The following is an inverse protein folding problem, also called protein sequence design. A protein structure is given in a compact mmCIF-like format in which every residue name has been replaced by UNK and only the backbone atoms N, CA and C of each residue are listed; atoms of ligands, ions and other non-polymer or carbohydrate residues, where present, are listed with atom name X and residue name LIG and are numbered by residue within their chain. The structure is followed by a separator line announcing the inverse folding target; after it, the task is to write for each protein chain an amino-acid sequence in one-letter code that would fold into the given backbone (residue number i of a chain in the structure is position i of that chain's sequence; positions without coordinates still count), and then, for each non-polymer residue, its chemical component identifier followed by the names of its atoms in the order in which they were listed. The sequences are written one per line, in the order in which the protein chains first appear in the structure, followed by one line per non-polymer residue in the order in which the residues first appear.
data_IF_901513216087
#
_entry.id   IF_901513216087
#
_cell.length_a   1.000
_cell.length_b   1.000
_cell.length_c   1.000
_cell.angle_alpha   90.00
_cell.angle_beta   90.00
_cell.angle_gamma   90.00
#
_symmetry.space_group_name_H-M   'P 1'
#
loop_
_entity.id
_entity.type
_entity.pdbx_description
1 polymer ?
#
# COMPACT_ATOMS: atom_id res chain seq x y z
N UNK A 1 13.54 18.48 -4.00
CA UNK A 1 12.38 18.32 -4.88
C UNK A 1 12.33 18.43 -6.04
N UNK A 2 12.48 19.81 -6.37
CA UNK A 2 12.53 20.75 -7.48
C UNK A 2 13.60 20.35 -8.55
N UNK A 3 14.90 19.95 -7.67
CA UNK A 3 15.79 19.32 -8.63
C UNK A 3 15.27 18.28 -9.42
N UNK A 4 14.76 17.25 -8.59
CA UNK A 4 14.32 15.95 -8.75
C UNK A 4 13.20 15.77 -10.79
N UNK A 5 12.69 16.90 -10.16
CA UNK A 5 11.56 17.80 -11.13
C UNK A 5 12.02 17.97 -12.19
N UNK A 6 13.15 19.00 -12.55
CA UNK A 6 13.99 19.54 -13.44
C UNK A 6 15.10 18.39 -14.16
N UNK A 7 15.41 17.29 -13.05
CA UNK A 7 15.99 16.59 -14.12
C UNK A 7 15.34 15.67 -15.03
N UNK A 8 14.30 15.46 -15.09
CA UNK A 8 13.37 14.84 -16.14
C UNK A 8 13.63 13.24 -16.14
N UNK A 9 13.79 12.55 -15.25
CA UNK A 9 14.02 11.39 -15.29
C UNK A 9 12.79 10.67 -16.15
N UNK A 10 13.19 9.42 -16.74
CA UNK A 10 12.34 8.60 -17.51
C UNK A 10 11.65 8.28 -16.28
N UNK A 11 11.93 7.49 -15.13
CA UNK A 11 11.06 6.91 -13.86
C UNK A 11 11.05 7.81 -12.78
N UNK A 12 10.23 7.87 -11.99
CA UNK A 12 10.46 7.92 -10.67
C UNK A 12 9.82 7.21 -9.47
N UNK A 13 11.30 6.39 -8.48
CA UNK A 13 9.88 5.60 -7.85
C UNK A 13 9.92 6.09 -6.42
N UNK A 14 8.56 6.76 -5.83
CA UNK A 14 8.09 7.01 -4.64
C UNK A 14 7.63 6.47 -3.46
N UNK A 15 7.86 6.62 -2.44
CA UNK A 15 8.28 6.22 -1.05
C UNK A 15 8.28 6.86 -0.47
N UNK A 16 7.74 8.32 -0.04
CA UNK A 16 7.74 9.60 0.66
C UNK A 16 6.33 9.74 1.37
N UNK A 17 5.90 8.97 1.59
CA UNK A 17 4.26 9.24 2.08
C UNK A 17 3.46 10.16 0.82
N UNK A 18 2.22 9.76 1.26
CA UNK A 18 0.94 10.27 0.56
C UNK A 18 0.58 11.68 0.23
N UNK A 19 1.12 12.84 1.60
CA UNK A 19 0.59 14.14 1.23
C UNK A 19 1.91 14.53 0.44
N UNK A 20 3.20 13.96 0.53
CA UNK A 20 4.26 14.31 -0.65
C UNK A 20 3.84 13.81 -2.33
N UNK A 21 3.24 12.79 -1.88
CA UNK A 21 2.96 12.19 -3.44
C UNK A 21 1.69 12.81 -3.73
N UNK A 22 0.78 13.22 -3.64
CA UNK A 22 -0.24 14.29 -3.56
C UNK A 22 0.45 15.45 -4.27
N UNK A 23 1.56 16.34 -3.55
CA UNK A 23 2.13 17.33 -4.59
C UNK A 23 2.82 16.94 -5.44
N UNK A 24 4.11 16.28 -5.10
CA UNK A 24 5.02 15.86 -6.31
C UNK A 24 4.71 15.40 -7.88
N UNK A 25 4.15 14.09 -7.33
CA UNK A 25 4.10 13.31 -8.32
C UNK A 25 3.20 13.91 -9.58
N UNK A 26 2.17 14.42 -9.53
CA UNK A 26 1.43 15.51 -10.72
C UNK A 26 3.07 16.44 -11.55
N UNK A 27 3.31 16.91 -10.36
CA UNK A 27 4.72 18.14 -11.22
C UNK A 27 5.98 17.14 -12.12
N UNK A 28 6.04 16.04 -11.53
CA UNK A 28 7.03 14.91 -12.30
C UNK A 28 6.28 14.53 -13.58
N UNK A 29 5.19 14.39 -13.47
CA UNK A 29 4.12 13.36 -14.84
C UNK A 29 3.94 14.64 -15.79
N UNK A 30 3.85 16.11 -15.37
CA UNK A 30 3.80 17.32 -16.34
C UNK A 30 5.21 17.26 -17.21
N UNK A 31 6.26 17.17 -16.46
CA UNK A 31 7.85 16.92 -17.23
C UNK A 31 7.70 15.80 -17.73
N UNK A 32 6.95 14.79 -18.03
CA UNK A 32 6.92 13.57 -18.73
C UNK A 32 7.35 11.88 -18.17
N UNK A 33 7.74 12.16 -16.89
CA UNK A 33 8.35 11.35 -16.20
C UNK A 33 6.91 10.15 -15.44
N UNK A 34 7.68 9.43 -15.85
CA UNK A 34 6.44 8.05 -14.89
C UNK A 34 6.79 8.14 -13.67
N UNK A 35 5.98 8.52 -12.93
CA UNK A 35 5.76 8.13 -11.11
C UNK A 35 5.51 6.68 -11.37
N UNK A 36 5.72 6.03 -10.28
CA UNK A 36 5.53 4.74 -9.70
C UNK A 36 5.61 4.81 -7.74
N UNK A 37 4.21 4.78 -7.50
CA UNK A 37 3.68 5.29 -5.90
C UNK A 37 3.61 4.45 -5.20
N UNK A 38 4.51 4.07 -4.24
CA UNK A 38 4.39 3.14 -2.94
C UNK A 38 3.12 3.60 -2.07
N UNK A 39 2.71 4.96 -1.93
CA UNK A 39 1.97 5.38 -0.93
C UNK A 39 0.11 4.61 -1.36
N UNK A 40 -0.43 5.53 -0.49
CA UNK A 40 -1.94 4.94 -0.72
C UNK A 40 -2.47 6.25 -1.15
N UNK A 41 -1.76 7.28 -1.58
CA UNK A 41 -2.70 8.30 -2.45
C UNK A 41 -3.00 8.23 -3.33
N UNK A 42 -3.07 7.33 -4.55
CA UNK A 42 -3.35 7.50 -6.11
C UNK A 42 -4.14 6.01 -5.88
N UNK A 43 -4.42 4.88 -5.08
CA UNK A 43 -4.60 3.90 -5.24
C UNK A 43 -5.67 3.92 -5.45
N UNK A 44 -7.10 4.38 -5.31
CA UNK A 44 -8.46 4.14 -5.03
C UNK A 44 -8.66 5.58 -5.99
N UNK A 45 -7.91 6.09 -6.93
CA UNK A 45 -8.07 7.09 -8.02
C UNK A 45 -8.25 6.50 -8.93
N UNK A 46 -9.95 6.76 -9.57
CA UNK A 46 -10.42 6.25 -11.10
C UNK A 46 -9.42 6.85 -12.25
N UNK A 47 -8.67 7.70 -11.72
CA UNK A 47 -7.71 8.17 -13.23
C UNK A 47 -6.39 7.01 -13.29
N UNK A 48 -6.23 6.63 -12.67
CA UNK A 48 -4.76 6.07 -12.03
C UNK A 48 -5.17 4.42 -12.00
N UNK A 49 -3.98 3.58 -12.32
CA UNK A 49 -4.38 2.01 -12.73
C UNK A 49 -3.39 1.58 -11.00
N UNK A 50 -3.85 0.64 -10.67
CA UNK A 50 -3.34 -0.07 -9.67
C UNK A 50 -2.81 -0.98 -9.54
N UNK A 51 -1.23 -1.51 -9.89
CA UNK A 51 -0.92 -2.73 -10.57
C UNK A 51 -0.22 -3.48 -9.82
N UNK A 52 -0.72 -5.01 -10.51
CA UNK A 52 0.32 -5.82 -9.94
C UNK A 52 0.31 -7.09 -11.10
N UNK A 53 1.94 -6.56 -11.37
CA UNK A 53 2.45 -7.21 -12.72
C UNK A 53 1.80 -8.13 -13.23
N UNK A 54 1.86 -9.13 -12.51
CA UNK A 54 1.17 -10.64 -12.94
C UNK A 54 0.28 -10.78 -12.97
N UNK A 55 -0.81 -9.67 -12.90
CA UNK A 55 -2.17 -9.85 -12.65
C UNK A 55 -2.78 -9.29 -13.88
N UNK A 56 -2.48 -7.28 -13.69
CA UNK A 56 -3.03 -6.33 -14.48
C UNK A 56 -2.33 -5.95 -15.20
N UNK A 57 -0.55 -6.11 -15.55
CA UNK A 57 0.26 -5.03 -15.86
C UNK A 57 -0.31 -4.60 -17.65
N UNK A 58 -1.06 -5.89 -18.01
CA UNK A 58 -1.65 -5.54 -19.34
C UNK A 58 -2.40 -4.44 -20.04
N UNK A 59 -2.93 -3.89 -18.76
CA UNK A 59 -3.84 -2.45 -18.19
C UNK A 59 -3.47 -0.78 -18.69
N UNK A 60 -1.76 -1.06 -18.33
CA UNK A 60 -0.92 0.16 -18.46
C UNK A 60 -0.75 0.74 -20.18
N UNK A 61 -0.82 1.90 -20.34
CA UNK A 61 -0.32 2.68 -21.75
C UNK A 61 0.80 3.49 -21.34
N UNK A 62 0.99 4.14 -22.91
CA UNK A 62 2.51 5.74 -22.20
C UNK A 62 1.64 6.56 -21.34
N UNK A 63 0.29 6.94 -21.83
CA UNK A 63 -0.07 7.77 -21.01
C UNK A 63 -0.50 7.73 -19.43
N UNK A 64 0.35 6.46 -19.21
CA UNK A 64 0.15 6.20 -17.28
C UNK A 64 1.11 6.66 -16.80
N UNK A 65 0.89 8.27 -16.69
CA UNK A 65 2.40 9.01 -15.36
C UNK A 65 2.58 8.33 -14.00
N UNK A 66 0.99 8.68 -13.67
CA UNK A 66 1.28 7.94 -11.88
C UNK A 66 1.04 6.93 -12.17
N UNK A 67 1.34 5.90 -11.73
CA UNK A 67 1.03 4.23 -11.67
C UNK A 67 0.57 4.14 -10.05
N UNK A 68 0.05 3.78 -8.81
CA UNK A 68 -0.06 3.23 -8.10
C UNK A 68 0.15 1.91 -7.55
N UNK A 69 1.21 1.41 -6.66
CA UNK A 69 1.97 0.34 -6.19
C UNK A 69 0.72 0.26 -5.19
N UNK A 70 0.25 -1.34 -4.62
CA UNK A 70 -0.76 -1.54 -3.86
C UNK A 70 -0.01 -1.65 -2.17
N UNK A 71 -1.06 -2.24 -1.63
CA UNK A 71 -0.82 -2.22 0.07
C UNK A 71 0.06 -3.71 0.07
N UNK A 72 1.03 -4.11 0.80
CA UNK A 72 1.93 -5.08 1.06
C UNK A 72 1.07 -6.21 1.09
N UNK A 73 0.03 -6.21 2.12
CA UNK A 73 -0.92 -7.03 2.26
C UNK A 73 -1.52 -7.88 0.89
N UNK A 74 -2.27 -6.60 0.28
CA UNK A 74 -3.09 -6.80 -0.79
C UNK A 74 -2.44 -7.48 -1.94
N UNK A 75 -1.34 -7.20 -1.73
CA UNK A 75 -0.14 -8.01 -3.21
C UNK A 75 -0.11 -8.98 -2.74
N UNK A 76 0.45 -9.47 -1.64
CA UNK A 76 0.66 -11.07 -1.55
C UNK A 76 -0.67 -12.03 -1.30
N UNK A 77 -1.37 -11.17 -1.21
CA UNK A 77 -3.25 -12.26 -1.54
C UNK A 77 -3.71 -12.55 -2.13
N UNK A 78 -3.74 -11.17 -3.41
CA UNK A 78 -4.10 -11.02 -4.65
C UNK A 78 -3.19 -12.60 -5.57
N UNK A 79 -1.78 -12.24 -5.16
CA UNK A 79 -1.03 -13.11 -6.06
C UNK A 79 -1.50 -14.83 -5.94
N UNK A 80 -2.05 -15.10 -4.99
CA UNK A 80 -3.02 -16.44 -4.38
C UNK A 80 -4.35 -16.44 -5.17
N UNK A 81 -5.08 -15.32 -5.20
CA UNK A 81 -6.39 -15.44 -5.42
C UNK A 81 -6.66 -14.90 -6.79
N UNK A 82 -5.75 -14.22 -7.55
CA UNK A 82 -6.14 -14.22 -8.63
C UNK A 82 -6.19 -15.02 -9.88
N UNK A 83 -5.29 -16.56 -9.52
CA UNK A 83 -5.78 -17.29 -10.31
C UNK A 83 -6.91 -18.30 -9.79
N UNK A 84 -7.01 -18.44 -8.53
CA UNK A 84 -8.01 -19.26 -8.13
C UNK A 84 -9.26 -18.53 -8.54
N UNK A 85 -9.64 -17.03 -8.25
CA UNK A 85 -10.78 -16.51 -8.39
C UNK A 85 -10.91 -16.56 -10.21
N UNK A 86 -10.10 -16.61 -11.14
CA UNK A 86 -10.14 -16.86 -12.42
C UNK A 86 -10.94 -18.56 -12.79
N UNK A 87 -10.30 -19.54 -12.03
CA UNK A 87 -10.86 -20.75 -11.52
C UNK A 87 -12.12 -20.93 -11.66
N UNK A 88 -12.55 -20.25 -10.06
CA UNK A 88 -13.35 -20.77 -9.69
C UNK A 88 -14.47 -19.96 -9.45
N UNK A 89 -14.34 -18.64 -9.19
CA UNK A 89 -14.65 -17.88 -9.34
C UNK A 89 -15.32 -17.44 -7.49
N UNK A 90 -14.23 -17.08 -6.70
CA UNK A 90 -14.18 -16.51 -5.15
C UNK A 90 -15.61 -15.72 -5.21
N UNK A 91 -16.01 -16.16 -4.03
CA UNK A 91 -17.18 -15.45 -3.55
C UNK A 91 -17.29 -14.50 -2.16
N UNK A 92 -16.11 -15.06 -1.51
CA UNK A 92 -15.70 -14.48 0.10
C UNK A 92 -14.51 -14.82 0.43
N UNK A 93 -13.88 -13.76 0.90
CA UNK A 93 -12.43 -13.98 1.97
C UNK A 93 -12.63 -14.01 2.90
N UNK A 94 -12.36 -14.70 3.97
CA UNK A 94 -12.11 -14.09 5.10
C UNK A 94 -10.54 -14.13 5.60
N UNK A 95 -10.09 -13.33 6.05
CA UNK A 95 -8.54 -13.02 6.36
C UNK A 95 -8.28 -12.43 7.62
N UNK A 96 -7.12 -12.99 7.92
CA UNK A 96 -6.50 -12.22 9.65
C UNK A 96 -5.54 -12.22 9.57
N UNK A 97 -4.88 -10.68 9.19
CA UNK A 97 -3.48 -10.73 9.27
C UNK A 97 -2.31 -10.73 10.37
N UNK A 98 -0.86 -11.21 10.49
CA UNK A 98 -0.26 -11.33 11.26
C UNK A 98 1.19 -10.83 10.42
N UNK A 99 0.63 -8.88 10.40
CA UNK A 99 1.75 -8.29 10.07
C UNK A 99 2.99 -7.99 10.84
N UNK A 100 4.56 -7.80 10.56
CA UNK A 100 5.10 -7.47 11.05
C UNK A 100 5.68 -6.11 11.63
N UNK A 101 6.41 -5.60 12.76
CA UNK A 101 6.44 -4.40 13.33
C UNK A 101 7.03 -3.15 12.09
N UNK A 102 7.94 -4.04 10.76
CA UNK A 102 8.67 -3.53 10.23
C UNK A 102 7.94 -2.35 8.91
N UNK A 103 6.68 -3.02 9.06
CA UNK A 103 5.50 -2.03 8.30
C UNK A 103 5.65 -0.97 8.29
N UNK A 104 5.60 -0.60 9.91
CA UNK A 104 5.59 0.68 10.35
C UNK A 104 6.47 1.41 10.44
N UNK A 105 7.42 0.83 10.30
CA UNK A 105 9.20 1.15 9.79
C UNK A 105 10.09 1.18 11.00
N UNK A 106 11.33 1.84 10.96
CA UNK A 106 12.28 2.00 11.78
C UNK A 106 12.13 2.03 13.21
N UNK A 107 11.03 3.14 13.50
CA UNK A 107 10.90 3.35 14.97
C UNK A 107 9.94 2.75 16.12
N UNK A 108 8.80 1.66 15.05
CA UNK A 108 8.69 0.31 15.60
C UNK A 108 9.39 -1.01 15.84
N UNK A 109 10.42 -1.09 14.91
CA UNK A 109 11.42 -1.94 14.87
C UNK A 109 12.62 -1.62 16.50
N UNK A 110 12.66 -0.42 16.17
CA UNK A 110 13.34 0.35 17.70
C UNK A 110 12.66 -0.01 18.56
N UNK A 111 11.28 0.31 18.56
CA UNK A 111 10.83 0.01 20.16
C UNK A 111 10.36 -1.14 20.33
N UNK A 112 10.32 -1.91 19.85
CA UNK A 112 10.17 -3.57 19.98
C UNK A 112 11.71 -4.22 20.58
N UNK A 113 12.44 -3.96 20.12
CA UNK A 113 14.13 -4.22 20.63
C UNK A 113 14.12 -3.81 21.36
N UNK A 114 14.04 -2.59 21.89
CA UNK A 114 14.03 -1.64 22.97
C UNK A 114 13.50 -2.48 24.29
N UNK A 115 12.17 -2.37 24.15
CA UNK A 115 11.37 -3.76 24.92
C UNK A 115 11.74 -4.82 25.21
N UNK A 116 12.32 -5.60 24.42
CA UNK A 116 12.41 -7.16 24.53
C UNK A 116 14.21 -6.88 25.41
N UNK A 117 14.51 -5.55 25.54
CA UNK A 117 16.19 -5.30 26.26
C UNK A 117 15.56 -4.90 27.46
N UNK A 118 14.45 -4.56 27.88
CA UNK A 118 13.90 -3.68 28.92
C UNK A 118 14.24 -2.43 29.27
N UNK A 119 15.05 -1.72 28.20
CA UNK A 119 14.89 -0.68 28.10
C UNK A 119 14.13 0.32 27.50
N UNK A 120 13.73 1.62 28.20
CA UNK A 120 12.81 2.11 27.84
C UNK A 120 12.91 2.87 26.64
N UNK A 121 11.68 2.25 26.11
CA UNK A 121 11.14 2.77 24.13
C UNK A 121 10.70 3.89 24.32
N UNK A 122 10.97 4.96 23.08
CA UNK A 122 9.74 5.98 22.27
C UNK A 122 8.90 5.12 22.07
N UNK A 123 7.45 4.90 22.48
CA UNK A 123 6.24 3.92 21.66
C UNK A 123 5.65 5.02 20.28
N UNK A 124 6.35 4.34 19.63
CA UNK A 124 5.02 4.28 18.11
C UNK A 124 4.01 3.78 18.07
N UNK A 125 4.17 2.68 18.88
CA UNK A 125 2.44 2.19 19.03
C UNK A 125 1.96 2.28 20.48
N UNK A 126 0.23 2.78 20.21
CA UNK A 126 -0.05 2.94 21.85
C UNK A 126 0.52 1.82 23.49
N UNK A 127 0.74 0.82 23.04
CA UNK A 127 0.82 -0.04 23.62
C UNK A 127 2.05 -1.07 23.70
N UNK A 128 2.78 -2.02 24.06
CA UNK A 128 4.06 -2.63 23.99
C UNK A 128 3.90 -3.49 23.21
N UNK A 129 4.67 -4.14 22.16
CA UNK A 129 4.49 -4.47 21.56
C UNK A 129 5.32 -5.82 21.66
N UNK A 130 6.22 -5.79 21.86
CA UNK A 130 7.33 -7.05 22.11
C UNK A 130 6.52 -8.60 22.84
N UNK A 131 6.43 -9.18 22.29
CA UNK A 131 5.43 -10.71 22.94
C UNK A 131 4.31 -10.16 23.08
N UNK A 132 3.90 -9.21 22.01
CA UNK A 132 2.09 -8.98 22.16
C UNK A 132 1.59 -8.99 20.72
N UNK A 133 0.54 -8.92 20.83
CA UNK A 133 -0.67 -8.56 19.45
C UNK A 133 -1.12 -7.28 19.56
N UNK A 134 -1.49 -6.82 18.62
CA UNK A 134 -2.13 -5.12 18.31
C UNK A 134 -3.54 -5.86 17.71
N UNK A 135 -4.80 -6.03 17.63
CA UNK A 135 -5.86 -5.90 16.48
C UNK A 135 -5.92 -4.50 16.17
N UNK A 136 -5.10 -3.47 16.29
CA UNK A 136 -4.88 -2.50 15.29
C UNK A 136 -4.39 -1.93 14.32
N UNK A 137 -4.45 -1.96 13.21
CA UNK A 137 -3.48 -1.33 12.22
C UNK A 137 -3.94 0.13 11.38
N UNK A 138 -3.52 0.70 11.19
CA UNK A 138 -4.03 1.96 10.87
C UNK A 138 -4.94 2.96 11.57
N UNK A 139 -6.03 3.77 10.95
CA UNK A 139 -6.73 4.31 11.97
C UNK A 139 -8.40 3.39 11.52
N UNK A 140 -9.03 3.63 12.76
CA UNK A 140 -10.67 2.98 12.65
C UNK A 140 -11.26 4.18 11.54
N UNK A 141 -12.06 3.15 10.39
CA UNK A 141 -12.73 3.85 9.41
C UNK A 141 -14.15 3.21 9.81
N UNK A 142 -15.27 3.05 8.99
CA UNK A 142 -16.55 2.56 8.99
C UNK A 142 -17.17 1.23 9.68
N UNK A 143 -17.74 1.39 10.13
CA UNK A 143 -18.53 0.00 10.52
C UNK A 143 -17.45 -1.00 11.58
N UNK A 144 -16.36 0.00 12.28
CA UNK A 144 -15.36 -0.73 13.28
C UNK A 144 -14.28 -1.39 12.39
N UNK A 145 -14.15 -1.16 11.12
CA UNK A 145 -12.82 -1.57 10.41
C UNK A 145 -11.95 -0.71 10.48
N UNK A 146 -10.73 -1.49 10.49
CA UNK A 146 -9.86 -0.11 10.42
C UNK A 146 -9.39 -0.45 8.92
N UNK A 147 -8.63 0.91 8.41
CA UNK A 147 -8.11 1.45 7.17
C UNK A 147 -6.89 0.38 6.02
N UNK A 148 -6.60 -0.47 7.38
CA UNK A 148 -5.88 -1.50 6.76
C UNK A 148 -6.53 -2.72 6.33
N UNK A 149 -8.05 -2.43 6.96
CA UNK A 149 -8.62 -3.65 6.41
C UNK A 149 -9.44 -3.06 5.06
N UNK A 150 -9.71 -1.66 5.11
CA UNK A 150 -10.63 -1.55 4.45
C UNK A 150 -9.77 -1.62 2.37
N UNK A 151 -8.43 -1.49 2.85
CA UNK A 151 -7.51 -1.74 2.02
C UNK A 151 -7.35 -3.11 1.14
N UNK A 152 -7.34 -4.19 2.21
CA UNK A 152 -7.60 -5.51 1.76
C UNK A 152 -8.68 -5.66 0.54
N UNK A 153 -9.65 -5.37 1.05
CA UNK A 153 -11.20 -4.66 0.47
C UNK A 153 -11.38 -4.25 -0.79
N UNK A 154 -10.88 -2.71 -1.15
CA UNK A 154 -10.82 -2.05 -1.65
C UNK A 154 -9.76 -2.44 -2.99
N UNK A 155 -8.62 -2.56 -2.59
CA UNK A 155 -7.61 -2.89 -3.25
C UNK A 155 -7.79 -3.98 -4.25
N UNK A 156 -8.57 -5.11 -3.71
CA UNK A 156 -8.13 -6.41 -4.15
C UNK A 156 -9.43 -6.72 -4.95
N UNK A 157 -10.29 -5.76 -5.17
CA UNK A 157 -11.42 -5.21 -5.76
C UNK A 157 -11.56 -4.78 -7.35
N UNK A 158 -10.10 -3.55 -6.93
CA UNK A 158 -9.75 -2.95 -7.89
C UNK A 158 -8.82 -3.64 -9.15
N UNK A 159 -8.48 -4.33 -8.08
CA UNK A 159 -6.87 -5.11 -9.10
C UNK A 159 -7.71 -6.15 -9.81
N UNK A 160 -8.50 -7.06 -9.24
CA UNK A 160 -9.20 -8.54 -9.96
C UNK A 160 -10.28 -7.43 -11.15
N UNK A 161 -10.54 -6.68 -10.74
CA UNK A 161 -11.55 -5.94 -11.66
C UNK A 161 -13.42 -6.54 -11.47
N UNK A 162 -13.61 -7.15 -10.04
CA UNK A 162 -14.65 -7.43 -9.67
C UNK A 162 -15.11 -6.80 -8.55
N UNK A 163 -15.91 -5.92 -8.78
CA UNK A 163 -16.29 -4.74 -7.11
C UNK A 163 -17.66 -5.94 -5.82
N UNK A 164 -17.93 -6.99 -7.05
CA UNK A 164 -19.15 -8.14 -6.34
C UNK A 164 -17.96 -9.12 -5.02
N UNK A 165 -16.83 -8.85 -5.03
CA UNK A 165 -15.86 -9.57 -4.82
C UNK A 165 -15.80 -8.91 -3.45
#
# INVERSE_FOLDING_TARGET
MQEAVDAKADIALFSAGGSTSTEWAPKFAEKGTTVVDNSSAWRMDPTKKLVVPEINADSLTKEDKIIANPNCSTIQMVMVMAPLHKAYGIKRLVISTYQSVSGTGKAAVEQMENEAKGVKAEMVYPYPIYKNALPHCDVFEDAGYTKEEWKLVRETRKILGDEGL
#
